data_IF_096800153234
#
_entry.id   IF_096800153234
#
_cell.length_a   1.000
_cell.length_b   1.000
_cell.length_c   1.000
_cell.angle_alpha   90.00
_cell.angle_beta   90.00
_cell.angle_gamma   90.00
#
_symmetry.space_group_name_H-M   'P 1'
#
loop_
_entity.id
_entity.type
_entity.pdbx_description
1 polymer ?
#
# COMPACT_ATOMS: atom_id res chain seq x y z
N UNK A 1 62.79 33.58 -11.97
CA UNK A 1 61.48 33.33 -12.74
C UNK A 1 61.09 35.17 -13.38
N UNK A 2 61.09 34.60 -14.69
CA UNK A 2 60.58 35.81 -15.56
C UNK A 2 59.28 36.54 -15.33
N UNK A 3 59.04 37.58 -15.23
CA UNK A 3 57.62 38.35 -14.73
C UNK A 3 56.83 38.20 -15.93
N UNK A 4 56.74 37.79 -16.88
CA UNK A 4 56.11 36.95 -18.25
C UNK A 4 55.17 35.95 -17.71
N UNK A 5 56.18 34.92 -16.67
CA UNK A 5 55.69 33.48 -16.28
C UNK A 5 54.98 33.61 -15.03
N UNK A 6 54.64 34.80 -14.58
CA UNK A 6 54.05 34.88 -13.10
C UNK A 6 52.50 35.72 -13.61
N UNK A 7 53.15 36.76 -14.68
CA UNK A 7 51.30 36.94 -15.15
C UNK A 7 50.49 36.08 -15.84
N UNK A 8 51.23 35.74 -16.80
CA UNK A 8 50.19 34.10 -17.46
C UNK A 8 49.64 33.21 -16.23
N UNK A 9 50.29 32.75 -15.10
CA UNK A 9 50.49 32.03 -14.20
C UNK A 9 48.56 32.89 -13.40
N UNK A 10 48.86 33.76 -12.97
CA UNK A 10 47.70 35.02 -12.54
C UNK A 10 46.44 34.76 -13.48
N UNK A 11 46.94 34.76 -14.48
CA UNK A 11 45.59 35.03 -15.57
C UNK A 11 45.21 33.50 -15.61
N UNK A 12 45.51 32.26 -15.41
CA UNK A 12 45.22 31.18 -15.04
C UNK A 12 44.54 31.04 -14.46
N UNK A 13 44.48 31.14 -13.54
CA UNK A 13 44.02 31.22 -11.89
C UNK A 13 42.38 31.50 -11.69
N UNK A 14 41.90 32.50 -12.02
CA UNK A 14 40.71 32.56 -12.29
C UNK A 14 39.68 31.72 -13.28
N UNK A 15 40.53 31.31 -14.35
CA UNK A 15 40.07 29.95 -15.19
C UNK A 15 40.01 28.69 -14.22
N UNK A 16 41.09 28.56 -13.70
CA UNK A 16 40.88 26.87 -12.38
C UNK A 16 40.12 27.12 -11.54
N UNK A 17 40.32 28.17 -11.00
CA UNK A 17 38.91 28.78 -10.22
C UNK A 17 37.36 28.37 -10.40
N UNK A 18 37.06 28.95 -11.90
CA UNK A 18 36.01 28.51 -12.66
C UNK A 18 35.42 27.28 -12.86
N UNK A 19 36.80 25.81 -13.62
CA UNK A 19 36.68 24.95 -13.34
C UNK A 19 36.30 24.20 -12.37
N UNK A 20 37.57 24.48 -10.56
CA UNK A 20 36.67 23.66 -9.42
C UNK A 20 35.33 23.89 -9.22
N UNK A 21 34.72 25.24 -9.37
CA UNK A 21 33.25 25.34 -9.03
C UNK A 21 32.18 25.20 -10.03
N UNK A 22 32.28 24.97 -11.69
CA UNK A 22 32.12 23.89 -11.99
C UNK A 22 31.79 22.28 -11.88
N UNK A 23 32.81 22.11 -11.23
CA UNK A 23 33.32 20.93 -10.72
C UNK A 23 32.57 20.29 -9.52
N UNK A 24 32.22 21.76 -8.89
CA UNK A 24 31.64 20.94 -7.15
C UNK A 24 30.16 21.25 -7.37
N UNK A 25 29.95 22.55 -8.44
CA UNK A 25 28.17 22.37 -8.80
C UNK A 25 27.61 20.99 -9.67
N UNK A 26 28.56 20.23 -10.14
CA UNK A 26 28.16 18.89 -10.77
C UNK A 26 28.16 18.71 -10.19
N UNK A 27 29.14 18.12 -8.89
CA UNK A 27 28.99 17.01 -7.83
C UNK A 27 28.04 17.19 -7.21
N UNK A 28 27.47 18.67 -6.88
CA UNK A 28 26.50 18.78 -5.92
C UNK A 28 25.38 18.14 -6.51
N UNK A 29 25.04 18.55 -8.12
CA UNK A 29 23.69 18.31 -8.54
C UNK A 29 23.56 16.46 -8.76
N UNK A 30 24.94 15.80 -8.96
CA UNK A 30 24.77 14.43 -8.76
C UNK A 30 24.37 14.44 -7.43
N UNK A 31 25.00 14.13 -6.12
CA UNK A 31 24.14 13.89 -4.79
C UNK A 31 23.02 14.14 -4.72
N UNK A 32 22.71 15.36 -5.47
CA UNK A 32 20.89 15.67 -5.08
C UNK A 32 20.25 14.91 -5.84
N UNK A 33 20.28 14.59 -7.27
CA UNK A 33 19.87 13.35 -7.85
C UNK A 33 19.84 12.35 -7.78
N UNK A 34 20.86 11.38 -7.30
CA UNK A 34 21.03 10.55 -6.42
C UNK A 34 20.22 10.59 -5.26
N UNK A 35 20.11 11.43 -4.47
CA UNK A 35 18.92 11.08 -2.95
C UNK A 35 17.79 11.29 -3.31
N UNK A 36 17.02 12.17 -4.47
CA UNK A 36 15.71 12.32 -5.03
C UNK A 36 15.43 10.88 -5.55
N UNK A 37 16.45 9.97 -6.36
CA UNK A 37 15.94 8.99 -6.67
C UNK A 37 16.07 7.90 -5.85
N UNK A 38 16.75 7.45 -4.95
CA UNK A 38 16.67 7.28 -3.47
C UNK A 38 15.39 6.97 -2.68
N UNK A 39 15.05 8.25 -2.60
CA UNK A 39 13.40 8.64 -1.57
C UNK A 39 12.75 8.24 -2.55
N UNK A 40 12.63 8.84 -3.77
CA UNK A 40 11.47 8.38 -4.81
C UNK A 40 10.89 6.91 -4.68
N UNK A 41 12.56 6.25 -4.43
CA UNK A 41 12.28 4.21 -4.32
C UNK A 41 11.75 3.79 -3.12
N UNK A 42 11.99 4.75 -2.07
CA UNK A 42 11.61 3.90 -0.98
C UNK A 42 10.27 4.70 -0.52
N UNK A 43 9.58 5.98 -1.04
CA UNK A 43 8.28 6.36 -1.09
C UNK A 43 7.61 5.76 -1.65
N UNK A 44 7.66 4.86 -2.91
CA UNK A 44 7.01 3.91 -3.77
C UNK A 44 6.71 2.97 -3.26
N UNK A 45 7.60 2.13 -3.10
CA UNK A 45 7.82 1.32 -1.58
C UNK A 45 7.18 0.74 -0.60
N UNK A 46 6.90 2.00 0.13
CA UNK A 46 6.24 2.38 1.21
C UNK A 46 4.49 2.58 0.66
N UNK A 47 4.11 3.98 -0.28
CA UNK A 47 3.12 3.38 -0.66
C UNK A 47 2.44 2.44 -1.38
N UNK A 48 2.81 1.33 -2.13
CA UNK A 48 2.37 0.32 -2.18
C UNK A 48 2.03 -0.88 -1.24
N UNK A 49 2.99 -0.37 -0.18
CA UNK A 49 2.73 -1.23 0.60
C UNK A 49 1.58 -1.15 1.60
N UNK A 50 1.58 0.40 1.92
CA UNK A 50 0.56 1.21 2.27
C UNK A 50 -0.80 0.79 1.67
N UNK A 51 -0.69 1.02 0.52
CA UNK A 51 -2.00 0.45 -0.30
C UNK A 51 -2.23 -0.79 0.00
N UNK A 52 -1.52 -1.86 -0.11
CA UNK A 52 -1.22 -3.54 -0.08
C UNK A 52 -2.29 -3.55 1.17
N UNK A 53 -1.96 -2.99 2.63
CA UNK A 53 -2.36 -3.39 3.80
C UNK A 53 -3.42 -2.63 3.38
N UNK A 54 -4.19 -1.22 2.94
CA UNK A 54 -5.31 -0.95 3.00
C UNK A 54 -5.81 -1.96 2.13
N UNK A 55 -5.61 -2.31 1.50
CA UNK A 55 -6.84 -3.30 0.41
C UNK A 55 -7.02 -4.70 0.71
N UNK A 56 -6.05 -5.31 2.09
CA UNK A 56 -6.31 -6.46 2.63
C UNK A 56 -7.25 -6.17 4.10
N UNK A 57 -7.34 -4.64 4.57
CA UNK A 57 -8.15 -4.47 5.46
C UNK A 57 -9.65 -4.42 4.47
N UNK A 58 -9.62 -3.72 3.58
CA UNK A 58 -11.33 -3.53 2.59
C UNK A 58 -11.85 -5.10 2.15
N UNK A 59 -11.05 -6.00 2.00
CA UNK A 59 -10.83 -7.18 1.65
C UNK A 59 -11.60 -8.06 2.69
N UNK A 60 -11.25 -7.94 3.97
CA UNK A 60 -11.27 -8.38 5.27
C UNK A 60 -12.43 -8.10 5.74
N UNK A 61 -13.01 -7.04 5.61
CA UNK A 61 -14.70 -6.10 6.12
C UNK A 61 -15.46 -6.36 4.84
N UNK A 62 -15.64 -6.44 3.59
CA UNK A 62 -16.20 -7.25 2.28
C UNK A 62 -16.59 -8.85 2.78
N UNK A 63 -15.26 -9.44 3.05
CA UNK A 63 -15.50 -10.71 3.59
C UNK A 63 -16.22 -11.13 4.92
N UNK A 64 -16.36 -10.20 5.94
CA UNK A 64 -17.19 -10.39 6.89
C UNK A 64 -18.75 -9.98 6.38
N UNK A 65 -18.96 -9.09 6.01
CA UNK A 65 -20.24 -8.28 5.23
C UNK A 65 -20.59 -9.56 4.60
N UNK A 66 -20.27 -10.20 3.28
CA UNK A 66 -20.34 -11.44 2.74
C UNK A 66 -20.99 -12.55 3.24
N UNK A 67 -20.09 -13.00 4.71
CA UNK A 67 -20.63 -13.87 5.16
C UNK A 67 -21.63 -13.70 6.11
N UNK A 68 -21.91 -12.41 6.68
CA UNK A 68 -23.40 -12.45 7.49
C UNK A 68 -24.68 -12.08 6.55
N UNK A 69 -24.60 -11.49 5.98
CA UNK A 69 -25.43 -11.67 4.39
C UNK A 69 -26.27 -13.17 4.19
N UNK A 70 -24.48 -14.26 4.07
CA UNK A 70 -24.70 -15.69 3.86
C UNK A 70 -25.17 -16.18 4.04
N UNK A 71 -25.34 -16.16 5.71
CA UNK A 71 -25.80 -16.30 6.91
C UNK A 71 -27.09 -16.30 7.06
N UNK A 72 -27.30 -15.03 7.22
CA UNK A 72 -28.63 -14.39 7.09
C UNK A 72 -29.62 -14.95 6.35
N UNK A 73 -29.30 -15.16 4.77
CA UNK A 73 -29.71 -15.53 3.64
C UNK A 73 -30.45 -17.38 3.94
N UNK A 74 -29.16 -18.07 5.04
CA UNK A 74 -29.29 -19.39 5.13
C UNK A 74 -30.39 -19.60 6.40
N UNK A 75 -30.51 -18.91 7.16
CA UNK A 75 -31.45 -19.01 7.90
C UNK A 75 -32.65 -18.86 8.01
N UNK A 76 -33.29 -17.74 7.07
CA UNK A 76 -34.17 -17.34 6.59
C UNK A 76 -34.13 -18.77 5.60
N UNK A 77 -33.83 -19.51 4.91
CA UNK A 77 -34.03 -20.73 4.24
C UNK A 77 -34.60 -21.88 5.10
N UNK A 78 -34.00 -22.02 6.07
CA UNK A 78 -33.75 -22.75 6.98
C UNK A 78 -35.19 -22.68 8.01
N UNK A 79 -35.73 -21.64 8.33
CA UNK A 79 -36.99 -21.37 9.21
C UNK A 79 -38.18 -21.56 8.04
N UNK A 80 -38.26 -21.28 6.59
CA UNK A 80 -38.86 -21.57 5.78
C UNK A 80 -38.95 -23.12 5.75
N UNK A 81 -38.05 -24.04 5.62
CA UNK A 81 -38.09 -25.20 5.18
C UNK A 81 -38.67 -26.05 6.59
N UNK A 82 -38.08 -25.55 8.25
CA UNK A 82 -38.43 -25.85 9.28
C UNK A 82 -40.52 -25.86 9.40
N UNK A 83 -40.73 -24.35 9.41
CA UNK A 83 -41.88 -24.59 9.34
C UNK A 83 -42.78 -25.08 8.27
N UNK A 84 -42.53 -25.52 6.89
CA UNK A 84 -43.07 -26.31 6.31
C UNK A 84 -43.02 -27.68 7.24
N UNK A 85 -41.60 -28.27 7.16
CA UNK A 85 -41.40 -29.84 7.82
C UNK A 85 -42.47 -30.34 8.97
N UNK A 86 -42.58 -28.48 10.07
CA UNK A 86 -43.53 -28.80 11.15
C UNK A 86 -44.65 -28.81 10.94
N UNK A 87 -45.39 -28.12 9.43
CA UNK A 87 -46.70 -28.35 9.35
C UNK A 87 -47.12 -29.77 8.72
N UNK A 88 -46.25 -30.35 8.21
CA UNK A 88 -46.14 -32.32 8.02
C UNK A 88 -46.32 -32.76 8.89
N UNK A 89 -45.62 -32.70 9.80
CA UNK A 89 -45.20 -33.04 11.15
C UNK A 89 -46.86 -33.32 11.44
N UNK A 90 -47.75 -31.70 11.88
CA UNK A 90 -48.74 -31.62 12.36
C UNK A 90 -49.61 -32.16 12.00
N UNK A 91 -49.86 -32.40 10.44
CA UNK A 91 -50.71 -33.17 9.94
C UNK A 91 -50.70 -34.89 10.21
N UNK A 92 -49.89 -35.23 10.33
CA UNK A 92 -49.49 -36.62 10.67
C UNK A 92 -49.51 -37.03 12.22
N UNK A 93 -50.00 -36.08 12.52
CA UNK A 93 -50.04 -36.18 14.33
C UNK A 93 -48.36 -35.95 14.58
N UNK A 94 -47.56 -35.76 14.48
CA UNK A 94 -46.21 -36.14 15.20
C UNK A 94 -45.70 -34.51 15.15
N UNK A 95 -44.59 -34.25 16.19
CA UNK A 95 -43.81 -33.07 16.06
C UNK A 95 -42.34 -33.00 16.28
N UNK A 96 -41.61 -32.51 15.87
CA UNK A 96 -39.72 -32.30 16.18
C UNK A 96 -39.91 -32.54 17.45
N UNK A 97 -38.96 -33.40 17.95
CA UNK A 97 -38.10 -33.50 19.09
C UNK A 97 -37.41 -32.33 19.27
N UNK A 98 -38.07 -31.57 20.69
CA UNK A 98 -37.00 -30.53 21.12
C UNK A 98 -36.41 -30.93 22.81
N UNK A 99 -35.47 -30.77 22.74
CA UNK A 99 -34.79 -31.22 24.17
C UNK A 99 -35.57 -29.35 25.41
N UNK A 100 -35.86 -30.01 26.25
CA UNK A 100 -35.84 -28.64 27.22
C UNK A 100 -34.93 -28.90 28.42
N UNK A 101 -34.20 -28.07 28.21
CA UNK A 101 -33.22 -27.59 29.52
C UNK A 101 -34.24 -27.13 30.42
#
# INVERSE_FOLDING_TARGET
MSVEKTTKVEESFPRVLGFKKMVDRWRNSRAHSLWQTTLSQRRNLYAALRMQDTMGQELALARKQLLMVRQAALHQLLEKEHRQYQQELNQMGKAFYVERL
#
